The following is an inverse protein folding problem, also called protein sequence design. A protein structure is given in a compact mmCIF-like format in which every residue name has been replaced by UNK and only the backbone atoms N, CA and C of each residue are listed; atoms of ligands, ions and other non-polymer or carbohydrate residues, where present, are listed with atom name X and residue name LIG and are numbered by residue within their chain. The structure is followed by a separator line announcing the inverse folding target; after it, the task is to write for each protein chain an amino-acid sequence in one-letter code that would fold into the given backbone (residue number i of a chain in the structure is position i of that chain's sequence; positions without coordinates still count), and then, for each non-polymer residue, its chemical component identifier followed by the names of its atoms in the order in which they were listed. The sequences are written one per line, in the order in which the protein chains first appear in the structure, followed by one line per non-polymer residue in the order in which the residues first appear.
data_IF_276185480845
#
_entry.id   IF_276185480845
#
_cell.length_a   1.000
_cell.length_b   1.000
_cell.length_c   1.000
_cell.angle_alpha   90.00
_cell.angle_beta   90.00
_cell.angle_gamma   90.00
#
_symmetry.space_group_name_H-M   'P 1'
#
loop_
_entity.id
_entity.type
_entity.pdbx_description
1 polymer ?
#
# COMPACT_ATOMS: atom_id res chain seq x y z
N UNK A 1 14.56 -11.21 -13.74
CA UNK A 1 14.67 -12.15 -12.10
C UNK A 1 15.83 -13.06 -12.45
N UNK A 2 15.54 -13.97 -13.79
CA UNK A 2 16.15 -14.77 -13.88
C UNK A 2 18.24 -14.89 -13.35
N UNK A 3 18.44 -13.57 -14.45
CA UNK A 3 20.13 -12.92 -13.96
C UNK A 3 20.31 -12.51 -12.21
N UNK A 4 19.09 -11.84 -12.07
CA UNK A 4 18.96 -11.54 -10.56
C UNK A 4 19.53 -13.09 -9.19
N UNK A 5 18.83 -14.02 -9.81
CA UNK A 5 18.42 -15.37 -9.02
C UNK A 5 20.15 -15.95 -9.37
N UNK A 6 20.29 -16.03 -10.10
CA UNK A 6 21.75 -16.44 -10.71
C UNK A 6 23.04 -15.76 -9.85
N UNK A 7 22.81 -14.31 -10.12
CA UNK A 7 23.93 -13.93 -9.51
C UNK A 7 23.50 -13.78 -8.22
N UNK A 8 22.67 -14.19 -7.63
CA UNK A 8 22.61 -14.55 -6.07
C UNK A 8 22.95 -15.73 -5.65
N UNK A 9 22.64 -16.97 -6.26
CA UNK A 9 23.11 -18.21 -6.82
C UNK A 9 24.80 -18.08 -6.82
N UNK A 10 25.55 -17.64 -7.28
CA UNK A 10 26.69 -17.21 -7.48
C UNK A 10 27.67 -16.18 -6.12
N UNK A 11 26.76 -15.54 -5.75
CA UNK A 11 27.51 -14.70 -4.61
C UNK A 11 27.59 -15.66 -3.16
N UNK A 12 26.47 -16.40 -2.90
CA UNK A 12 26.27 -17.51 -2.45
C UNK A 12 27.71 -18.53 -2.67
N UNK A 13 27.73 -19.21 -3.75
CA UNK A 13 28.69 -19.89 -4.56
C UNK A 13 30.24 -19.68 -4.17
N UNK A 14 30.76 -18.68 -4.28
CA UNK A 14 31.70 -17.69 -3.92
C UNK A 14 32.04 -17.56 -2.09
N UNK A 15 30.83 -17.85 -1.05
CA UNK A 15 31.04 -17.40 0.31
C UNK A 15 30.83 -16.30 0.33
N UNK A 16 30.07 -15.08 -0.37
CA UNK A 16 29.77 -13.77 0.04
C UNK A 16 28.76 -14.07 0.34
N UNK A 17 28.84 -13.25 1.52
CA UNK A 17 27.32 -13.64 2.48
C UNK A 17 26.36 -12.11 1.88
N UNK A 18 24.83 -13.18 1.82
CA UNK A 18 24.09 -12.02 1.51
C UNK A 18 23.75 -11.07 2.38
N UNK A 19 23.18 -9.72 1.93
CA UNK A 19 22.76 -9.02 3.15
C UNK A 19 21.31 -8.53 3.11
N UNK A 20 20.25 -7.65 4.24
CA UNK A 20 19.31 -7.61 4.31
C UNK A 20 19.06 -6.72 2.86
N UNK A 21 19.72 -6.20 2.24
CA UNK A 21 19.68 -5.14 1.03
C UNK A 21 19.61 -6.30 -0.07
N UNK A 22 20.15 -7.37 -0.06
CA UNK A 22 20.26 -7.96 -0.80
C UNK A 22 19.08 -9.00 -1.24
N UNK A 23 18.48 -9.34 -0.13
CA UNK A 23 17.21 -10.14 0.30
C UNK A 23 15.86 -9.46 -0.03
N UNK A 24 16.07 -8.00 0.70
CA UNK A 24 14.71 -7.31 0.44
C UNK A 24 14.30 -6.16 -0.90
N UNK A 25 16.14 -6.97 -2.18
CA UNK A 25 15.51 -6.54 -3.53
C UNK A 25 15.07 -7.75 -3.97
N UNK A 26 15.46 -8.76 -3.70
CA UNK A 26 14.91 -9.79 -4.53
C UNK A 26 13.78 -10.04 -4.17
N UNK A 27 13.45 -10.05 -2.73
CA UNK A 27 11.87 -10.18 -2.27
C UNK A 27 11.33 -9.09 -3.31
N UNK A 28 11.70 -7.69 -3.44
CA UNK A 28 10.72 -6.84 -3.90
C UNK A 28 9.92 -7.03 -5.90
N UNK A 29 11.39 -7.62 -6.12
CA UNK A 29 11.43 -8.43 -7.28
C UNK A 29 10.96 -9.31 -8.08
N UNK A 30 10.35 -10.38 -6.79
CA UNK A 30 9.79 -11.38 -7.14
C UNK A 30 8.25 -11.18 -6.95
N UNK A 31 7.87 -10.17 -5.27
CA UNK A 31 6.46 -9.57 -5.09
C UNK A 31 5.79 -8.77 -6.73
N UNK A 32 6.73 -8.08 -7.23
CA UNK A 32 6.08 -7.22 -8.72
C UNK A 32 5.72 -8.13 -9.42
N UNK A 33 6.59 -9.64 -9.46
CA UNK A 33 6.65 -10.14 -10.91
C UNK A 33 5.55 -11.28 -10.52
N UNK A 34 4.62 -11.27 -9.17
CA UNK A 34 3.94 -12.03 -8.85
C UNK A 34 4.17 -13.43 -8.38
N UNK A 35 5.43 -14.16 -8.46
CA UNK A 35 5.66 -15.13 -7.49
C UNK A 35 6.38 -15.27 -6.53
N UNK A 36 5.10 -15.60 -5.88
CA UNK A 36 4.54 -15.47 -4.35
C UNK A 36 5.73 -16.79 -3.73
N UNK A 37 5.63 -17.48 -4.18
CA UNK A 37 6.41 -18.79 -3.64
C UNK A 37 7.93 -18.66 -3.72
N UNK A 38 8.39 -17.76 -4.40
CA UNK A 38 9.50 -17.23 -4.32
C UNK A 38 10.02 -16.44 -3.31
N UNK A 39 8.63 -15.58 -3.27
CA UNK A 39 9.01 -14.18 -1.56
C UNK A 39 8.76 -15.41 -0.49
N UNK A 40 8.30 -15.94 -0.43
CA UNK A 40 7.90 -16.90 0.60
C UNK A 40 9.59 -17.66 1.30
N UNK A 41 10.21 -18.14 0.30
CA UNK A 41 11.10 -19.13 0.28
C UNK A 41 12.43 -18.44 0.74
N UNK A 42 12.74 -17.14 -0.01
CA UNK A 42 13.51 -15.75 0.03
C UNK A 42 13.22 -15.58 1.69
N UNK A 43 12.27 -15.56 2.09
CA UNK A 43 11.82 -15.46 3.26
C UNK A 43 12.34 -15.98 4.53
N UNK A 44 12.14 -17.14 4.29
CA UNK A 44 12.24 -18.19 5.19
C UNK A 44 13.67 -18.13 5.07
N UNK A 45 14.39 -18.40 4.19
CA UNK A 45 16.00 -18.28 3.84
C UNK A 45 16.80 -17.00 4.85
N UNK A 46 16.44 -16.23 4.68
CA UNK A 46 16.80 -14.86 5.19
C UNK A 46 16.59 -14.90 6.80
N UNK A 47 15.19 -15.30 7.56
CA UNK A 47 15.29 -15.66 8.86
C UNK A 47 15.82 -16.89 9.10
N UNK A 48 16.26 -17.66 8.04
CA UNK A 48 16.72 -19.03 8.94
C UNK A 48 18.58 -18.96 8.83
N UNK A 49 18.95 -18.06 8.09
CA UNK A 49 20.41 -17.06 8.32
C UNK A 49 20.69 -15.76 8.96
N UNK A 50 19.43 -16.11 10.20
CA UNK A 50 19.63 -14.56 11.08
C UNK A 50 20.02 -13.81 10.77
N UNK A 51 19.39 -13.22 9.41
CA UNK A 51 19.18 -11.76 8.87
C UNK A 51 18.05 -11.01 9.16
N UNK A 52 17.98 -9.77 9.66
CA UNK A 52 16.65 -9.41 10.62
C UNK A 52 15.90 -8.34 9.46
N UNK A 53 15.35 -8.78 9.65
CA UNK A 53 13.98 -8.08 8.04
C UNK A 53 13.46 -6.74 8.51
N UNK A 54 13.89 -5.78 7.50
CA UNK A 54 13.81 -4.46 7.46
C UNK A 54 12.48 -4.37 7.35
N UNK A 55 12.13 -2.76 7.21
CA UNK A 55 10.78 -1.90 7.10
C UNK A 55 10.11 -2.63 6.09
N UNK A 56 10.95 -2.60 4.63
CA UNK A 56 11.04 -2.61 3.14
C UNK A 56 10.42 -4.15 3.16
N UNK A 57 11.55 -5.13 3.64
CA UNK A 57 10.86 -6.82 3.90
C UNK A 57 9.92 -6.62 4.38
N UNK A 58 9.58 -6.65 5.58
CA UNK A 58 8.01 -6.49 5.90
C UNK A 58 6.64 -6.29 5.00
N UNK A 59 7.00 -5.50 4.75
CA UNK A 59 5.92 -4.55 3.54
C UNK A 59 5.95 -5.60 2.30
N UNK A 60 6.80 -6.01 2.08
CA UNK A 60 6.80 -6.71 0.88
C UNK A 60 6.06 -8.35 1.29
N UNK A 61 6.28 -8.69 2.32
CA UNK A 61 5.80 -10.13 2.79
C UNK A 61 4.60 -9.46 3.29
N UNK A 62 3.73 -8.72 4.10
CA UNK A 62 2.30 -8.52 4.21
C UNK A 62 1.96 -7.98 2.92
N UNK A 63 2.19 -7.41 1.65
CA UNK A 63 1.31 -7.16 0.06
C UNK A 63 1.41 -8.81 -0.38
N UNK A 64 2.37 -9.90 -0.17
CA UNK A 64 2.24 -11.08 -0.53
C UNK A 64 1.48 -11.91 0.01
N UNK A 65 1.16 -11.94 1.65
CA UNK A 65 0.28 -13.18 2.06
C UNK A 65 -1.22 -12.12 1.55
N UNK A 66 -0.98 -10.54 1.71
CA UNK A 66 -2.91 -10.20 0.78
C UNK A 66 -3.19 -10.55 -0.03
N UNK A 67 -1.95 -10.90 -1.07
CA UNK A 67 -2.18 -10.98 -2.28
C UNK A 67 -2.41 -12.72 -2.33
N UNK A 68 -2.20 -13.79 -1.57
CA UNK A 68 -2.54 -14.66 -0.78
C UNK A 68 -3.92 -15.26 -0.53
N UNK A 69 -4.45 -13.99 -0.33
CA UNK A 69 -5.95 -14.22 0.70
C UNK A 69 -5.34 -14.79 1.96
N UNK A 70 -4.20 -14.56 2.59
CA UNK A 70 -3.77 -14.90 3.87
C UNK A 70 -3.68 -14.04 4.92
N UNK A 71 -5.33 -13.00 5.04
CA UNK A 71 -4.83 -11.74 5.66
C UNK A 71 -4.75 -11.95 6.94
N UNK A 72 -4.92 -13.33 7.75
CA UNK A 72 -4.64 -13.40 9.14
C UNK A 72 -3.05 -12.93 9.46
N UNK A 73 -2.41 -13.93 9.18
CA UNK A 73 -0.37 -13.69 9.19
C UNK A 73 -0.46 -12.16 8.81
N UNK A 74 -1.14 -11.76 7.78
CA UNK A 74 -0.33 -10.37 7.55
C UNK A 74 -0.97 -9.57 8.50
N UNK A 75 -1.98 -9.66 9.38
CA UNK A 75 -2.22 -9.06 10.09
C UNK A 75 -1.10 -9.15 11.43
N UNK A 76 -0.71 -10.64 11.86
CA UNK A 76 0.29 -10.98 12.39
C UNK A 76 1.57 -10.18 12.59
N UNK A 77 2.02 -10.00 11.41
CA UNK A 77 3.38 -9.68 10.87
C UNK A 77 3.04 -8.11 11.15
N UNK A 78 1.42 -7.49 11.01
CA UNK A 78 1.77 -5.77 11.16
C UNK A 78 1.85 -5.39 12.39
N UNK A 79 1.55 -6.64 13.72
CA UNK A 79 1.42 -6.13 14.77
C UNK A 79 2.83 -6.55 15.51
N UNK A 80 3.73 -7.64 14.84
CA UNK A 80 4.89 -7.72 14.77
C UNK A 80 6.04 -6.37 14.47
N UNK A 81 5.91 -5.79 13.69
CA UNK A 81 6.07 -4.35 12.99
C UNK A 81 6.03 -3.43 13.63
N UNK A 82 5.00 -3.56 14.42
CA UNK A 82 4.63 -2.36 15.26
C UNK A 82 5.45 -2.53 16.89
N UNK A 83 5.08 -3.89 17.40
CA UNK A 83 6.17 -4.50 18.79
C UNK A 83 7.01 -3.88 18.77
N UNK A 84 7.99 -4.39 17.05
CA UNK A 84 9.15 -3.90 16.97
C UNK A 84 9.89 -2.42 16.86
N UNK A 85 8.71 -1.83 17.04
CA UNK A 85 9.00 -0.04 16.59
C UNK A 85 9.21 -0.15 15.31
N UNK A 86 8.85 -0.81 14.23
CA UNK A 86 8.85 -0.10 12.65
C UNK A 86 7.54 0.18 12.65
N UNK A 87 7.47 1.54 11.58
CA UNK A 87 6.63 2.18 11.39
C UNK A 87 5.99 1.19 9.83
N UNK A 88 4.78 1.28 10.15
CA UNK A 88 4.24 0.94 8.77
C UNK A 88 4.60 1.86 7.11
N UNK A 89 3.98 1.28 5.86
CA UNK A 89 4.62 2.20 5.39
C UNK A 89 3.01 2.48 4.35
N UNK A 90 2.50 3.27 3.50
CA UNK A 90 1.44 3.98 2.82
C UNK A 90 1.20 2.08 1.85
N UNK A 91 2.28 1.64 1.51
CA UNK A 91 1.79 0.09 0.67
C UNK A 91 1.55 -0.90 1.31
N UNK A 92 2.28 -1.10 2.51
CA UNK A 92 0.88 -1.91 4.00
C UNK A 92 -0.41 -1.75 3.99
N UNK A 93 -0.40 -0.16 4.52
CA UNK A 93 -1.63 0.12 4.89
C UNK A 93 -2.76 -0.36 3.79
N UNK A 94 -2.72 0.05 2.43
CA UNK A 94 -2.96 -0.31 1.20
C UNK A 94 -3.15 -1.68 0.89
N UNK A 95 -2.04 -2.53 0.95
CA UNK A 95 -2.59 -3.76 0.51
C UNK A 95 -3.21 -4.44 1.65
N UNK A 96 -3.30 -3.93 2.86
CA UNK A 96 -4.13 -4.35 4.12
C UNK A 96 -5.59 -4.23 4.32
N UNK A 97 -5.77 -2.53 3.30
CA UNK A 97 -7.18 -2.60 3.10
C UNK A 97 -7.48 -3.19 2.06
N UNK A 98 -7.10 -3.00 1.15
CA UNK A 98 -7.45 -4.27 -0.26
C UNK A 98 -8.09 -5.13 0.29
N UNK A 99 -7.00 -6.16 1.02
CA UNK A 99 -7.38 -7.60 1.28
C UNK A 99 -8.80 -7.59 2.40
N UNK A 100 -8.41 -6.49 3.41
CA UNK A 100 -9.93 -6.30 4.06
C UNK A 100 -11.26 -6.47 3.35
N UNK A 101 -10.77 -5.03 2.79
CA UNK A 101 -12.32 -5.23 1.28
C UNK A 101 -12.49 -6.43 0.65
N UNK A 102 -11.85 -7.24 0.30
CA UNK A 102 -11.95 -8.85 -0.61
C UNK A 102 -12.17 -9.88 0.32
N UNK A 103 -12.25 -9.63 1.15
CA UNK A 103 -13.15 -10.48 2.39
C UNK A 103 -14.46 -9.79 3.15
N UNK A 104 -14.78 -8.80 2.47
CA UNK A 104 -16.16 -7.84 2.88
C UNK A 104 -15.93 -7.50 4.52
N UNK A 105 -14.64 -7.34 5.00
CA UNK A 105 -14.74 -6.61 6.57
C UNK A 105 -14.38 -5.44 6.40
N UNK A 106 -15.08 -4.28 6.08
CA UNK A 106 -15.41 -3.11 5.41
C UNK A 106 -15.42 -2.10 6.71
N UNK A 107 -15.65 -2.90 7.60
CA UNK A 107 -15.49 -2.09 9.16
C UNK A 107 -13.65 -1.80 9.74
N UNK A 108 -13.08 -3.04 9.62
CA UNK A 108 -11.63 -3.47 9.82
C UNK A 108 -11.20 -2.00 8.60
N UNK A 109 -11.41 -2.26 7.40
CA UNK A 109 -10.73 -1.47 6.38
C UNK A 109 -10.99 0.40 6.76
N UNK A 110 -11.94 0.04 6.97
CA UNK A 110 -12.59 2.15 7.42
C UNK A 110 -11.52 2.43 9.09
N UNK A 111 -11.38 1.09 9.72
CA UNK A 111 -10.31 1.33 10.80
C UNK A 111 -9.28 1.73 10.58
N UNK A 112 -8.34 0.68 9.56
CA UNK A 112 -7.47 1.03 8.79
C UNK A 112 -7.21 2.34 8.33
N UNK A 113 -8.09 2.87 7.49
CA UNK A 113 -8.30 3.94 6.94
C UNK A 113 -7.89 4.96 7.80
N UNK A 114 -8.94 5.02 8.95
CA UNK A 114 -8.87 6.15 10.02
C UNK A 114 -7.15 6.16 10.43
N UNK A 115 -6.69 5.07 10.80
CA UNK A 115 -5.45 5.00 11.28
C UNK A 115 -4.09 5.77 10.54
N UNK A 116 -4.56 5.18 9.27
CA UNK A 116 -3.62 5.87 8.09
C UNK A 116 -3.63 7.43 8.37
N UNK A 117 -4.15 7.92 7.91
CA UNK A 117 -4.78 9.18 8.31
C UNK A 117 -4.49 10.11 9.23
N UNK A 118 -4.60 9.67 10.66
CA UNK A 118 -4.01 10.12 11.71
C UNK A 118 -2.67 9.83 11.80
N UNK A 119 -1.82 8.98 11.05
CA UNK A 119 -0.45 8.53 10.71
C UNK A 119 0.15 9.62 9.45
N UNK A 120 -0.99 10.88 9.43
CA UNK A 120 -0.57 11.56 8.36
C UNK A 120 -0.16 10.90 6.89
N UNK A 121 -0.37 9.75 6.49
CA UNK A 121 -0.44 9.25 5.35
C UNK A 121 -2.11 9.28 4.05
N UNK A 122 -1.65 9.44 3.07
CA UNK A 122 -2.91 9.38 2.21
C UNK A 122 -3.06 8.96 1.40
N UNK A 123 -4.07 7.79 1.55
CA UNK A 123 -4.17 6.46 0.71
C UNK A 123 -4.92 7.66 -0.66
N UNK A 124 -4.62 6.51 -2.07
CA UNK A 124 -5.09 6.43 -3.32
C UNK A 124 -6.76 6.44 -3.51
N UNK A 125 -7.27 7.48 -4.00
CA UNK A 125 -8.29 7.04 -4.16
C UNK A 125 -9.23 6.07 -4.94
N UNK A 126 -8.27 4.92 -5.24
CA UNK A 126 -8.65 3.47 -5.31
C UNK A 126 -9.08 2.85 -4.20
N UNK A 127 -8.03 3.24 -3.36
CA UNK A 127 -8.45 2.90 -1.41
C UNK A 127 -9.99 3.41 -1.18
N UNK A 128 -9.73 4.18 -1.10
CA UNK A 128 -11.08 5.08 -0.53
C UNK A 128 -12.33 4.64 -1.69
N UNK A 129 -12.41 4.49 -2.74
CA UNK A 129 -13.66 4.06 -3.30
C UNK A 129 -13.77 2.84 -2.93
N UNK A 130 -13.14 1.84 -2.95
CA UNK A 130 -12.94 0.54 -2.82
C UNK A 130 -14.04 -0.10 -1.54
N UNK A 131 -13.22 1.18 -0.10
CA UNK A 131 -14.31 0.64 0.87
C UNK A 131 -15.40 1.69 1.17
N UNK A 132 -16.22 2.99 0.34
CA UNK A 132 -17.20 3.17 0.13
C UNK A 132 -17.49 2.58 -0.89
N UNK A 133 -17.71 1.87 -1.72
CA UNK A 133 -18.61 1.09 -2.71
C UNK A 133 -18.79 -0.34 -1.90
N UNK A 134 -17.58 -0.88 -1.28
CA UNK A 134 -18.11 -1.90 -0.46
C UNK A 134 -19.36 -2.21 0.55
N UNK A 135 -19.39 -0.96 1.06
CA UNK A 135 -20.32 -0.51 2.32
C UNK A 135 -21.60 0.01 1.45
N UNK A 136 -21.35 0.08 0.43
CA UNK A 136 -22.32 0.97 -0.53
C UNK A 136 -23.60 -1.12 -1.21
N UNK A 137 -22.67 -1.85 -1.48
CA UNK A 137 -23.09 -3.27 -1.96
C UNK A 137 -23.30 -3.84 -0.66
N UNK A 138 -23.05 -3.43 0.08
CA UNK A 138 -23.50 -4.22 2.09
C UNK A 138 -24.95 -3.25 2.00
N UNK A 139 -25.27 -2.69 1.65
CA UNK A 139 -26.52 -1.66 1.66
C UNK A 139 -26.48 -0.66 2.86
N UNK A 140 -25.18 -0.53 3.33
CA UNK A 140 -24.93 0.39 4.35
C UNK A 140 -24.43 1.94 4.37
N UNK A 141 -25.43 2.18 3.66
CA UNK A 141 -25.21 3.73 3.40
C UNK A 141 -24.70 4.69 4.20
N UNK A 142 -25.02 4.76 5.71
CA UNK A 142 -24.26 5.33 6.39
C UNK A 142 -22.99 4.98 6.57
N UNK A 143 -21.94 4.06 6.62
CA UNK A 143 -21.10 3.54 6.86
C UNK A 143 -20.50 3.94 5.45
N UNK A 144 -20.98 4.14 4.06
CA UNK A 144 -20.69 4.53 3.16
C UNK A 144 -20.46 6.52 3.32
N UNK A 145 -21.16 6.80 3.58
CA UNK A 145 -21.17 8.29 3.62
C UNK A 145 -19.86 8.37 5.09
N UNK A 146 -19.85 8.11 6.00
CA UNK A 146 -18.86 8.42 6.96
C UNK A 146 -17.59 7.63 6.23
N UNK A 147 -17.27 6.96 5.53
CA UNK A 147 -16.12 7.53 4.49
C UNK A 147 -15.81 8.64 3.77
N UNK A 148 -16.70 9.60 3.02
CA UNK A 148 -16.63 10.11 2.76
C UNK A 148 -16.33 11.71 3.73
N UNK A 149 -17.36 11.61 4.65
CA UNK A 149 -16.61 12.52 5.82
C UNK A 149 -15.19 12.56 6.38
N UNK A 150 -15.15 10.86 6.52
CA UNK A 150 -13.10 10.98 6.52
C UNK A 150 -12.04 11.44 5.86
N UNK A 151 -12.55 10.84 4.18
CA UNK A 151 -11.72 11.53 3.85
C UNK A 151 -11.30 13.38 3.30
N UNK A 152 -12.92 14.09 3.29
CA UNK A 152 -12.95 15.17 3.36
C UNK A 152 -12.28 15.84 4.60
N UNK A 153 -12.45 15.08 5.90
CA UNK A 153 -11.79 15.68 7.09
C UNK A 153 -10.36 16.09 7.21
N UNK A 154 -10.02 14.76 6.88
CA UNK A 154 -8.50 14.47 5.95
C UNK A 154 -7.90 15.10 4.94
N UNK A 155 -8.90 15.97 4.40
CA UNK A 155 -8.62 17.37 3.19
C UNK A 155 -7.79 16.22 2.21
N UNK A 156 -8.38 14.76 2.01
CA UNK A 156 -7.80 14.05 0.78
C UNK A 156 -8.61 14.23 -0.74
N UNK A 157 -9.86 15.21 -0.38
CA UNK A 157 -11.03 14.95 -1.50
C UNK A 157 -11.33 16.57 -1.13
N UNK A 158 -11.58 17.16 -1.99
CA UNK A 158 -12.37 18.70 -2.25
C UNK A 158 -13.85 18.36 -1.59
N UNK A 159 -14.58 19.38 -0.62
CA UNK A 159 -15.74 19.46 0.01
C UNK A 159 -16.59 19.39 -0.21
N UNK A 160 -16.65 19.99 -2.15
CA UNK A 160 -17.54 19.68 -3.29
C UNK A 160 -17.59 18.04 -3.40
N UNK A 161 -16.99 17.27 -3.41
CA UNK A 161 -17.25 15.95 -3.53
C UNK A 161 -18.01 15.58 -3.00
N UNK A 162 -18.94 14.64 -4.33
CA UNK A 162 -20.31 14.03 -3.77
C UNK A 162 -19.50 12.50 -3.49
N UNK A 163 -20.52 11.47 -2.53
CA UNK A 163 -20.38 9.94 -2.37
C UNK A 163 -20.48 9.55 -4.02
N UNK A 164 -20.98 9.66 -4.61
CA UNK A 164 -21.21 8.88 -5.76
C UNK A 164 -19.66 9.66 -6.82
N UNK A 165 -19.35 10.86 -6.54
CA UNK A 165 -17.94 10.86 -7.41
C UNK A 165 -16.75 10.31 -6.80
N UNK A 166 -16.88 9.84 -5.66
CA UNK A 166 -15.88 9.02 -4.30
C UNK A 166 -15.73 7.51 -5.11
N UNK A 167 -17.34 6.92 -4.73
CA UNK A 167 -17.39 5.43 -5.14
C UNK A 167 -17.35 5.05 -6.80
N UNK A 168 -17.64 6.28 -7.76
CA UNK A 168 -16.97 6.21 -9.05
C UNK A 168 -15.71 6.09 -9.63
N UNK A 169 -15.17 6.68 -8.50
CA UNK A 169 -13.73 7.07 -8.58
C UNK A 169 -13.46 8.35 -9.55
N UNK A 170 -14.41 9.08 -9.75
CA UNK A 170 -13.80 10.73 -10.44
C UNK A 170 -13.26 11.67 -9.24
N UNK A 171 -12.36 11.94 -9.91
CA UNK A 171 -11.84 13.12 -9.18
C UNK A 171 -11.96 14.19 -10.52
N UNK A 172 -12.87 15.70 -10.04
CA UNK A 172 -13.01 16.73 -10.17
C UNK A 172 -11.97 17.68 -10.27
N UNK A 173 -10.51 17.41 -10.91
CA UNK A 173 -9.29 18.21 -10.35
C UNK A 173 -9.75 19.65 -9.92
N UNK A 174 -9.61 19.84 -8.31
CA UNK A 174 -9.27 20.73 -7.90
C UNK A 174 -8.10 21.66 -8.49
N UNK A 175 -7.70 22.00 -9.79
CA UNK A 175 -6.39 22.37 -9.79
C UNK A 175 -6.46 23.03 -11.64
N UNK A 176 -7.28 23.71 -11.74
CA UNK A 176 -7.15 24.51 -12.77
C UNK A 176 -7.28 26.09 -12.63
N UNK A 177 -6.47 26.79 -11.27
CA UNK A 177 -6.17 27.95 -11.08
C UNK A 177 -4.68 28.21 -10.66
N UNK A 178 -4.14 28.41 -12.23
CA UNK A 178 -3.03 29.09 -12.08
C UNK A 178 -2.89 29.74 -13.33
N UNK A 179 -4.03 30.40 -13.31
CA UNK A 179 -3.84 32.22 -13.68
C UNK A 179 -3.11 33.06 -13.28
N UNK A 180 -2.24 33.24 -12.93
CA UNK A 180 -1.06 34.29 -12.52
C UNK A 180 0.51 34.01 -12.84
N UNK A 181 0.79 34.26 -14.31
CA UNK A 181 1.95 35.20 -14.24
C UNK A 181 2.61 34.80 -15.59
N UNK A 182 2.63 35.29 -17.22
CA UNK A 182 3.85 36.10 -17.88
C UNK A 182 2.25 36.60 -19.26
N UNK A 183 2.09 37.82 -18.74
CA UNK A 183 2.39 38.86 -19.74
C UNK A 183 3.82 39.69 -19.99
N UNK A 184 4.14 38.94 -20.54
CA UNK A 184 5.38 39.59 -21.53
C UNK A 184 5.27 39.52 -22.78
N UNK A 185 4.47 40.35 -23.65
CA UNK A 185 5.28 40.81 -24.94
C UNK A 185 6.67 40.99 -24.95
N UNK A 186 7.70 40.81 -25.91
CA UNK A 186 8.55 40.80 -26.80
C UNK A 186 8.65 40.50 -27.97
N UNK A 187 8.14 41.27 -29.26
CA UNK A 187 8.54 41.24 -30.24
C UNK A 187 9.22 40.42 -31.60
N UNK A 188 8.63 40.72 -32.45
CA UNK A 188 9.15 39.66 -33.76
C UNK A 188 9.93 40.55 -34.38
N UNK A 189 10.61 39.58 -34.58
CA UNK A 189 11.55 39.93 -36.03
C UNK A 189 11.23 40.73 -37.11
#
# INVERSE_FOLDING_TARGET
MEEAKQLFLEMQARNVTPTTITYTSLLQGYNITGNLSEVFALFEEMLAKGIEPDKVTYSVIIDALCKEENIMEALKLRDEMLKKGIPLNLGTYESLIQALCDKEEFLEALKLLNEMGYGGFKPSLATCSIIASGFQRAGNMDKAAEVLERVMWFGWVSDSTSLSDLIDGNQKDANSENSDNLVCTAERL
#
